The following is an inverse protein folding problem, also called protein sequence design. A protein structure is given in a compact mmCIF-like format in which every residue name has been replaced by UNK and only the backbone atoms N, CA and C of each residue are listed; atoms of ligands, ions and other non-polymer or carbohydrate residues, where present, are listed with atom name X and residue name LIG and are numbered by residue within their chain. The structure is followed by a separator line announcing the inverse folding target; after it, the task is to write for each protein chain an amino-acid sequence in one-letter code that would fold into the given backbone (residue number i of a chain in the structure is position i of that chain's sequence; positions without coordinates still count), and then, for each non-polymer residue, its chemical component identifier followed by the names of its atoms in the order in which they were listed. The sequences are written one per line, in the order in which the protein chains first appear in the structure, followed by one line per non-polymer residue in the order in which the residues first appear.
data_IF_659173821239
#
_entry.id   IF_659173821239
#
_cell.length_a   1.000
_cell.length_b   1.000
_cell.length_c   1.000
_cell.angle_alpha   90.00
_cell.angle_beta   90.00
_cell.angle_gamma   90.00
#
_symmetry.space_group_name_H-M   'P 1'
#
loop_
_entity.id
_entity.type
_entity.pdbx_description
1 polymer ?
#
# COMPACT_ATOMS: atom_id res chain seq x y z
N UNK A 1 11.27 4.23 -0.88
CA UNK A 1 11.89 3.02 -1.23
C UNK A 1 10.82 2.45 -0.88
N UNK A 2 10.15 1.40 -1.92
CA UNK A 2 8.85 0.57 -1.54
C UNK A 2 9.80 -0.74 -0.88
N UNK A 3 8.94 -1.00 0.57
CA UNK A 3 9.47 -2.53 1.26
C UNK A 3 9.45 -3.50 0.63
N UNK A 4 9.97 -4.82 -0.09
CA UNK A 4 9.63 -6.29 -0.41
C UNK A 4 8.66 -6.48 0.23
N UNK A 5 7.72 -7.51 -0.61
CA UNK A 5 6.91 -8.26 0.37
C UNK A 5 7.59 -9.50 0.19
N UNK A 6 8.33 -9.87 1.46
CA UNK A 6 9.07 -11.47 1.48
C UNK A 6 8.11 -12.49 1.79
N UNK A 7 7.18 -12.45 2.31
CA UNK A 7 6.04 -13.42 1.87
C UNK A 7 5.63 -13.27 0.72
N UNK A 8 5.11 -12.37 -0.12
CA UNK A 8 5.16 -13.03 -1.56
C UNK A 8 6.36 -13.91 -2.06
N UNK A 9 7.39 -12.93 -1.73
CA UNK A 9 8.73 -13.54 -2.30
C UNK A 9 8.80 -15.35 -1.86
N UNK A 10 8.66 -15.44 -0.60
CA UNK A 10 8.45 -17.07 -0.20
C UNK A 10 7.52 -17.63 -0.43
N UNK A 11 6.19 -17.53 -1.48
CA UNK A 11 5.33 -18.03 -1.47
C UNK A 11 4.25 -18.19 -0.47
N UNK A 12 4.32 -17.52 0.66
CA UNK A 12 3.66 -17.46 1.66
C UNK A 12 2.74 -16.81 2.54
N UNK A 13 1.88 -17.18 3.40
CA UNK A 13 0.78 -15.91 4.15
C UNK A 13 1.36 -15.46 4.97
N UNK A 14 1.50 -14.08 5.43
CA UNK A 14 1.49 -13.07 6.61
C UNK A 14 1.49 -14.00 7.92
N UNK A 15 0.65 -15.06 7.44
CA UNK A 15 0.21 -16.14 9.01
C UNK A 15 0.91 -16.65 9.20
N UNK A 16 1.84 -17.57 7.99
CA UNK A 16 2.55 -18.60 7.64
C UNK A 16 3.77 -19.02 9.50
N UNK A 17 3.69 -20.15 9.72
CA UNK A 17 4.48 -20.64 10.79
C UNK A 17 5.82 -20.52 10.24
N UNK A 18 6.85 -20.20 11.47
CA UNK A 18 8.11 -20.36 10.99
C UNK A 18 8.64 -21.94 10.18
N UNK A 19 7.83 -22.87 10.49
CA UNK A 19 7.96 -24.23 10.20
C UNK A 19 7.80 -23.72 8.22
N UNK A 20 6.40 -23.47 8.25
CA UNK A 20 6.02 -23.35 6.97
C UNK A 20 7.05 -22.33 6.03
N UNK A 21 7.53 -20.98 6.62
CA UNK A 21 8.54 -20.21 5.93
C UNK A 21 9.76 -21.24 5.47
N UNK A 22 10.00 -21.57 6.88
CA UNK A 22 11.91 -22.76 6.76
C UNK A 22 11.33 -23.87 5.42
N UNK A 23 10.34 -24.08 5.21
CA UNK A 23 9.79 -25.63 4.37
C UNK A 23 9.57 -24.93 2.64
N UNK A 24 9.11 -23.83 2.81
CA UNK A 24 9.46 -22.85 1.01
C UNK A 24 10.57 -22.35 1.01
N UNK A 25 11.22 -21.87 1.60
CA UNK A 25 12.36 -21.42 1.56
C UNK A 25 12.68 -22.71 0.93
N UNK A 26 13.04 -23.45 1.51
CA UNK A 26 13.88 -25.21 1.32
C UNK A 26 13.57 -25.41 -0.17
N UNK A 27 12.33 -25.48 -0.33
CA UNK A 27 11.70 -25.89 -1.70
C UNK A 27 12.17 -24.87 -2.78
N UNK A 28 12.01 -23.58 -2.43
CA UNK A 28 12.74 -22.63 -3.55
C UNK A 28 13.70 -22.42 -3.69
N UNK A 29 14.83 -22.38 -2.57
CA UNK A 29 16.19 -22.59 -3.03
C UNK A 29 16.53 -23.52 -3.84
N UNK A 30 16.05 -24.91 -3.67
CA UNK A 30 16.37 -26.00 -4.39
C UNK A 30 16.05 -25.73 -6.14
N UNK A 31 14.58 -25.29 -6.45
CA UNK A 31 14.39 -25.01 -7.56
C UNK A 31 14.87 -23.76 -8.59
N UNK A 32 15.41 -23.02 -7.62
CA UNK A 32 16.47 -21.74 -8.58
C UNK A 32 17.55 -21.94 -7.92
N UNK A 33 18.39 -22.91 -7.51
CA UNK A 33 19.64 -23.48 -7.03
C UNK A 33 20.32 -23.57 -8.52
N UNK A 34 21.44 -23.07 -9.11
CA UNK A 34 22.14 -22.61 -10.58
C UNK A 34 22.48 -24.51 -10.79
N UNK A 35 22.96 -25.32 -10.15
CA UNK A 35 23.30 -26.47 -10.15
C UNK A 35 22.39 -27.36 -10.54
N UNK A 36 21.02 -26.75 -10.58
CA UNK A 36 19.54 -28.20 -11.11
C UNK A 36 19.21 -27.32 -11.87
N UNK A 37 19.06 -25.69 -11.90
CA UNK A 37 18.35 -24.54 -13.27
C UNK A 37 19.27 -23.96 -13.81
N UNK A 38 20.08 -24.15 -14.79
CA UNK A 38 21.22 -23.73 -15.36
C UNK A 38 20.63 -21.85 -15.78
N UNK A 39 19.62 -22.07 -15.87
CA UNK A 39 18.54 -20.61 -16.58
C UNK A 39 18.51 -20.09 -15.25
N UNK A 40 18.19 -20.45 -13.94
CA UNK A 40 17.81 -19.68 -12.99
C UNK A 40 18.50 -18.76 -12.87
N UNK A 41 18.33 -17.32 -12.76
CA UNK A 41 19.21 -15.83 -12.49
C UNK A 41 18.87 -15.65 -11.22
N UNK A 42 20.25 -15.58 -11.04
CA UNK A 42 21.17 -15.30 -9.66
C UNK A 42 20.22 -13.85 -8.67
N UNK A 43 19.27 -13.52 -9.21
CA UNK A 43 18.87 -12.35 -8.89
C UNK A 43 17.28 -12.82 -7.89
N UNK A 44 16.98 -14.04 -8.29
CA UNK A 44 15.84 -14.36 -7.56
C UNK A 44 16.16 -15.33 -6.22
N UNK A 45 17.67 -16.08 -6.07
CA UNK A 45 17.90 -16.78 -5.60
C UNK A 45 18.15 -16.10 -4.21
N UNK A 46 19.17 -14.42 -4.28
CA UNK A 46 19.35 -13.70 -3.84
C UNK A 46 17.61 -13.12 -3.10
N UNK A 47 16.99 -12.96 -3.71
CA UNK A 47 15.77 -12.50 -2.95
C UNK A 47 15.24 -13.31 -2.06
N UNK A 48 14.67 -14.50 -2.26
CA UNK A 48 14.74 -15.59 -1.63
C UNK A 48 15.56 -15.99 -0.66
N UNK A 49 17.19 -15.49 -0.28
CA UNK A 49 17.99 -15.47 1.06
C UNK A 49 17.45 -14.81 1.78
N UNK A 50 17.32 -13.30 1.15
CA UNK A 50 17.00 -12.00 1.80
C UNK A 50 15.56 -11.72 2.55
N UNK A 51 14.32 -12.82 1.96
CA UNK A 51 13.28 -12.79 2.48
C UNK A 51 12.96 -13.64 3.65
N UNK A 52 14.13 -15.04 3.93
CA UNK A 52 14.25 -16.16 4.68
C UNK A 52 14.96 -15.07 5.89
N UNK A 53 16.30 -14.25 5.38
CA UNK A 53 16.93 -14.01 6.62
C UNK A 53 15.96 -12.92 7.13
N UNK A 54 15.10 -12.57 6.98
CA UNK A 54 14.30 -11.57 7.60
C UNK A 54 13.17 -12.38 8.18
N UNK A 55 12.49 -12.88 7.65
CA UNK A 55 11.09 -13.65 7.54
C UNK A 55 11.32 -15.42 8.79
N UNK A 56 12.59 -15.87 8.57
CA UNK A 56 13.19 -17.01 9.21
C UNK A 56 13.46 -16.83 10.49
N UNK A 57 14.03 -15.41 11.44
CA UNK A 57 13.97 -15.04 12.39
C UNK A 57 13.21 -13.94 13.83
N UNK A 58 12.32 -14.71 14.55
CA UNK A 58 11.32 -13.96 15.00
C UNK A 58 11.23 -12.58 15.35
N UNK A 59 12.61 -11.79 15.88
CA UNK A 59 12.73 -10.53 16.05
C UNK A 59 13.08 -9.62 14.81
N UNK A 60 13.70 -10.29 13.72
CA UNK A 60 13.84 -9.86 12.56
C UNK A 60 12.20 -9.71 11.85
N UNK A 61 11.53 -10.54 11.65
CA UNK A 61 10.30 -10.90 11.14
C UNK A 61 9.28 -9.80 12.29
N UNK A 62 9.38 -9.75 13.30
CA UNK A 62 8.39 -8.77 14.29
C UNK A 62 8.81 -7.45 14.05
N UNK A 63 10.32 -6.54 13.78
CA UNK A 63 10.72 -5.64 12.93
C UNK A 63 10.36 -5.19 12.03
N UNK A 64 10.50 -5.94 10.85
CA UNK A 64 9.54 -6.04 8.88
C UNK A 64 8.12 -5.94 9.02
N UNK A 65 7.24 -6.75 10.19
CA UNK A 65 5.82 -6.49 10.06
C UNK A 65 5.35 -5.04 11.11
N UNK A 66 6.33 -4.67 11.58
CA UNK A 66 5.97 -3.33 12.33
C UNK A 66 6.44 -2.36 10.80
N UNK A 67 7.90 -2.47 10.36
CA UNK A 67 7.90 -1.40 8.91
C UNK A 67 6.64 -1.78 8.19
N UNK A 68 6.63 -2.62 7.86
CA UNK A 68 5.25 -3.06 6.85
C UNK A 68 3.53 -2.33 7.35
N UNK A 69 3.62 -2.45 8.63
CA UNK A 69 2.28 -1.90 9.13
C UNK A 69 2.21 -0.32 8.80
N UNK A 70 3.57 0.48 9.40
CA UNK A 70 3.94 1.57 9.24
C UNK A 70 3.56 2.29 7.89
N UNK A 71 4.08 1.20 6.56
CA UNK A 71 4.73 1.95 5.55
C UNK A 71 3.00 1.88 4.64
N UNK A 72 2.20 0.82 5.38
CA UNK A 72 0.81 0.73 5.25
C UNK A 72 -0.04 1.88 5.34
N UNK A 73 0.30 1.59 6.57
CA UNK A 73 -0.26 3.43 7.36
C UNK A 73 -0.54 4.77 6.51
N UNK A 74 1.18 4.80 6.32
CA UNK A 74 1.30 6.01 5.47
C UNK A 74 0.70 5.80 4.45
N UNK A 75 0.56 5.09 3.56
CA UNK A 75 0.31 4.98 2.09
C UNK A 75 -1.56 5.33 2.26
N UNK A 76 -1.78 4.70 3.46
CA UNK A 76 -3.63 4.77 3.20
C UNK A 76 -4.03 6.50 4.17
N UNK A 77 -3.13 6.97 4.59
CA UNK A 77 -2.90 8.64 5.16
C UNK A 77 -3.23 9.00 4.13
N UNK A 78 -2.02 9.04 3.12
CA UNK A 78 -1.49 9.79 2.13
C UNK A 78 -2.79 10.21 0.82
N UNK A 79 -3.59 8.86 0.49
CA UNK A 79 -3.97 8.62 -0.26
C UNK A 79 -5.38 9.25 0.54
N UNK A 80 -5.72 9.35 1.39
CA UNK A 80 -7.00 9.51 1.91
C UNK A 80 -6.79 11.29 1.80
N UNK A 81 -5.61 11.59 2.55
CA UNK A 81 -5.35 13.23 2.10
C UNK A 81 -5.79 13.97 0.84
N UNK A 82 -4.96 13.39 0.57
CA UNK A 82 -4.73 13.12 -1.75
C UNK A 82 -6.21 13.31 -2.29
N UNK A 83 -7.13 12.44 -1.42
CA UNK A 83 -8.42 12.38 -2.32
C UNK A 83 -9.37 13.59 -1.53
N UNK A 84 -8.98 13.56 -0.55
CA UNK A 84 -9.96 15.02 0.38
C UNK A 84 -9.82 16.01 -0.54
N UNK A 85 -8.23 16.39 -0.71
CA UNK A 85 -8.11 17.52 -1.74
C UNK A 85 -8.16 17.62 -3.01
N UNK A 86 -8.42 16.72 -3.65
CA UNK A 86 -9.39 16.15 -4.93
C UNK A 86 -10.59 16.72 -4.99
N UNK A 87 -11.01 15.91 -4.12
CA UNK A 87 -12.62 16.42 -3.69
C UNK A 87 -12.88 18.18 -3.52
N UNK A 88 -12.14 18.34 -2.46
CA UNK A 88 -12.19 19.77 -2.17
C UNK A 88 -11.83 20.60 -3.73
N UNK A 89 -11.38 20.66 -4.21
CA UNK A 89 -10.74 20.90 -5.64
C UNK A 89 -11.87 20.92 -6.60
N UNK A 90 -12.53 19.85 -6.80
CA UNK A 90 -13.88 19.61 -7.82
C UNK A 90 -14.90 20.08 -7.30
N UNK A 91 -14.62 20.30 -5.87
CA UNK A 91 -16.66 20.91 -5.27
C UNK A 91 -16.42 22.13 -5.98
N UNK A 92 -17.80 22.32 -6.69
CA UNK A 92 -18.20 23.80 -6.82
C UNK A 92 -17.79 25.09 -5.37
N UNK A 93 -17.34 26.32 -5.80
CA UNK A 93 -16.95 27.11 -4.98
C UNK A 93 -18.38 27.44 -3.90
N UNK A 94 -17.97 27.05 -2.52
CA UNK A 94 -18.96 26.99 -1.79
C UNK A 94 -19.85 28.46 -1.68
N UNK A 95 -21.12 28.64 -2.33
CA UNK A 95 -21.56 29.73 -2.88
C UNK A 95 -21.49 30.51 -1.52
N UNK A 96 -21.02 31.62 -0.87
CA UNK A 96 -21.05 32.51 0.23
C UNK A 96 -22.57 32.74 0.10
N UNK A 97 -22.89 32.82 1.83
CA UNK A 97 -23.87 32.92 1.96
C UNK A 97 -24.39 34.62 1.72
N UNK A 98 -23.12 35.52 1.49
CA UNK A 98 -23.78 36.94 0.72
C UNK A 98 -24.47 36.74 -0.68
N UNK A 99 -23.69 35.89 -1.42
CA UNK A 99 -23.84 35.47 -2.65
C UNK A 99 -24.87 34.66 -2.70
N UNK A 100 -25.65 33.28 -2.17
CA UNK A 100 -26.39 33.11 -1.81
C UNK A 100 -27.96 34.14 -1.44
N UNK A 101 -27.41 35.27 -0.53
CA UNK A 101 -28.42 35.97 0.04
C UNK A 101 -28.55 37.18 -1.31
N UNK A 102 -27.96 37.41 -2.06
CA UNK A 102 -27.77 38.64 -3.07
C UNK A 102 -28.52 37.84 -3.81
N UNK A 103 -28.28 36.63 -4.53
CA UNK A 103 -28.96 36.03 -5.42
C UNK A 103 -30.68 35.40 -5.15
N UNK A 104 -30.63 35.21 -4.21
CA UNK A 104 -32.01 35.19 -3.35
C UNK A 104 -32.71 36.43 -4.07
N UNK A 105 -32.52 37.71 -3.57
CA UNK A 105 -33.15 39.44 -3.29
C UNK A 105 -33.18 39.60 -4.75
N UNK A 106 -32.53 39.09 -5.66
CA UNK A 106 -32.60 39.41 -7.12
C UNK A 106 -33.97 38.52 -7.48
N UNK A 107 -33.88 37.27 -7.31
CA UNK A 107 -34.51 36.76 -8.04
C UNK A 107 -36.14 37.17 -7.70
N UNK A 108 -36.43 37.44 -5.75
CA UNK A 108 -37.80 38.19 -5.50
C UNK A 108 -38.01 39.13 -6.11
N UNK A 109 -37.28 40.20 -6.80
CA UNK A 109 -37.42 41.53 -7.04
C UNK A 109 -37.61 41.32 -8.72
N UNK A 110 -37.67 39.85 -9.77
CA UNK A 110 -37.63 39.76 -10.82
C UNK A 110 -39.22 38.97 -10.80
N UNK A 111 -39.33 38.39 -9.72
CA UNK A 111 -41.07 37.85 -9.96
C UNK A 111 -42.54 38.65 -9.23
N UNK A 112 -41.30 39.95 -9.13
CA UNK A 112 -42.83 41.04 -8.17
C UNK A 112 -42.57 41.88 -9.37
N UNK A 113 -41.78 41.94 -10.96
CA UNK A 113 -42.23 42.89 -11.30
C UNK A 113 -42.85 41.99 -13.19
N UNK A 114 -43.47 40.91 -12.70
CA UNK A 114 -44.70 40.50 -13.96
C UNK A 114 -45.85 40.49 -13.24
#
# INVERSE_FOLDING_TARGET
MVLPDYYAILEVTSTASLEDIKRAYRRLARLHHPDLNRDAEDRHIKRINEAYGVLGDPTRRMAYDIQRLEQMKRDVILNFILTQRERLRQSPPRMTWKEGAQGFVRELKKNMRD
#
